data_IF_612054013924
#
_entry.id   IF_612054013924
#
_cell.length_a   1.000
_cell.length_b   1.000
_cell.length_c   1.000
_cell.angle_alpha   90.00
_cell.angle_beta   90.00
_cell.angle_gamma   90.00
#
_symmetry.space_group_name_H-M   'P 1'
#
loop_
_entity.id
_entity.type
_entity.pdbx_description
1 polymer ?
#
# COMPACT_ATOMS: atom_id res chain seq x y z
N UNK A 1 -4.81 26.55 8.33
CA UNK A 1 -4.35 24.94 7.95
C UNK A 1 -5.48 23.93 8.69
N UNK A 2 -6.25 23.41 7.50
CA UNK A 2 -7.17 22.39 8.02
C UNK A 2 -6.73 21.41 8.52
N UNK A 3 -7.22 20.78 9.50
CA UNK A 3 -5.99 19.46 9.89
C UNK A 3 -6.97 18.28 8.67
N UNK A 4 -5.44 18.20 8.02
CA UNK A 4 -5.30 16.94 6.87
C UNK A 4 -4.97 15.64 7.73
N UNK A 5 -6.16 14.69 8.33
CA UNK A 5 -5.51 13.68 9.12
C UNK A 5 -4.34 12.86 8.46
N UNK A 6 -2.85 12.90 8.75
CA UNK A 6 -1.70 12.02 8.49
C UNK A 6 -0.30 12.85 7.89
N UNK A 7 0.36 12.20 6.86
CA UNK A 7 1.34 12.78 6.38
C UNK A 7 0.71 13.91 5.05
N UNK A 8 1.24 14.93 5.34
CA UNK A 8 0.82 15.93 4.11
C UNK A 8 2.30 16.83 3.50
N UNK A 9 1.83 17.15 2.00
CA UNK A 9 3.21 17.68 1.68
C UNK A 9 2.47 19.34 1.36
N UNK A 10 3.26 19.83 1.85
CA UNK A 10 2.84 21.30 1.86
C UNK A 10 3.91 22.47 0.94
N UNK A 11 3.26 23.40 -0.13
CA UNK A 11 4.45 24.45 -0.98
C UNK A 11 4.44 24.90 -0.08
N UNK A 12 6.41 25.51 0.10
CA UNK A 12 6.70 26.38 0.58
C UNK A 12 7.14 27.61 -0.44
N UNK A 13 6.26 27.72 -2.13
CA UNK A 13 6.69 28.56 -3.04
C UNK A 13 5.14 28.64 -3.62
N UNK A 14 5.13 29.30 -4.20
CA UNK A 14 3.92 29.57 -6.07
C UNK A 14 4.33 28.22 -6.62
N UNK A 15 3.73 27.40 -6.72
CA UNK A 15 4.05 26.67 -7.76
C UNK A 15 2.78 27.06 -9.02
N UNK A 16 4.13 26.79 -10.40
CA UNK A 16 2.85 27.26 -11.91
C UNK A 16 2.11 25.79 -12.57
N UNK A 17 1.14 26.12 -13.02
CA UNK A 17 0.48 24.93 -13.87
C UNK A 17 1.72 23.67 -14.88
N UNK A 18 1.46 22.58 -14.19
CA UNK A 18 1.71 21.44 -15.31
C UNK A 18 3.41 21.51 -14.23
N UNK A 19 3.61 22.64 -13.44
CA UNK A 19 4.83 21.54 -12.72
C UNK A 19 5.32 20.61 -11.80
N UNK A 20 6.35 19.56 -12.33
CA UNK A 20 6.41 18.71 -11.73
C UNK A 20 7.34 18.83 -10.15
N UNK A 21 6.57 18.22 -8.89
CA UNK A 21 6.56 18.69 -8.16
C UNK A 21 7.59 17.72 -7.49
N UNK A 22 7.56 16.12 -7.76
CA UNK A 22 8.49 15.33 -7.55
C UNK A 22 8.59 14.34 -8.63
N UNK A 23 9.67 13.57 -8.92
CA UNK A 23 9.90 12.39 -9.49
C UNK A 23 9.83 10.93 -9.14
N UNK A 24 9.68 9.93 -9.33
CA UNK A 24 9.87 8.27 -8.49
C UNK A 24 10.79 7.59 -9.47
N UNK A 25 11.95 7.25 -8.85
CA UNK A 25 12.31 6.25 -10.02
C UNK A 25 11.50 5.10 -9.95
N UNK A 26 11.16 4.46 -10.97
CA UNK A 26 10.60 3.13 -11.28
C UNK A 26 11.40 1.75 -9.78
N UNK A 27 12.34 1.82 -10.20
CA UNK A 27 13.55 1.08 -8.67
C UNK A 27 13.27 1.12 -7.43
N UNK A 28 12.44 2.42 -6.98
CA UNK A 28 12.18 2.70 -5.61
C UNK A 28 10.68 2.43 -5.59
N UNK A 29 9.85 2.14 -6.50
CA UNK A 29 8.25 1.66 -6.25
C UNK A 29 8.88 0.44 -5.32
N UNK A 30 7.95 -0.20 -4.52
CA UNK A 30 7.00 -1.23 -3.73
C UNK A 30 6.36 -2.17 -4.73
N UNK A 31 6.80 -3.10 -5.20
CA UNK A 31 5.92 -4.28 -6.46
C UNK A 31 6.94 -5.63 -5.97
N UNK A 32 5.88 -6.72 -6.52
CA UNK A 32 6.62 -7.68 -7.14
C UNK A 32 8.21 -7.54 -7.39
N UNK A 33 7.98 -6.86 -8.69
CA UNK A 33 9.30 -6.66 -9.43
C UNK A 33 10.53 -6.00 -8.55
N UNK A 34 10.06 -4.96 -8.19
CA UNK A 34 11.35 -4.46 -7.50
C UNK A 34 11.92 -4.84 -6.10
N UNK A 35 11.06 -6.03 -5.39
CA UNK A 35 10.77 -6.43 -4.01
C UNK A 35 11.07 -8.17 -4.57
N UNK A 36 12.07 -8.13 -5.77
CA UNK A 36 12.45 -9.94 -6.19
C UNK A 36 13.43 -9.93 -5.52
N UNK A 37 13.42 -11.18 -4.99
CA UNK A 37 14.21 -12.55 -4.03
C UNK A 37 13.64 -13.59 -4.47
N UNK A 38 14.41 -14.67 -4.13
CA UNK A 38 14.20 -16.03 -4.48
C UNK A 38 13.24 -16.39 -4.20
N UNK A 39 12.23 -16.08 -2.78
CA UNK A 39 11.29 -16.19 -2.45
C UNK A 39 9.80 -15.66 -3.13
N UNK A 40 10.39 -14.13 -3.50
CA UNK A 40 9.01 -14.00 -4.37
C UNK A 40 9.38 -14.40 -6.08
N UNK A 41 9.95 -14.81 -6.32
CA UNK A 41 9.74 -15.54 -7.54
C UNK A 41 9.46 -16.51 -7.74
N UNK A 42 9.68 -16.96 -6.72
CA UNK A 42 9.64 -18.59 -6.41
C UNK A 42 7.90 -18.38 -6.20
N UNK A 43 7.10 -17.40 -5.38
CA UNK A 43 5.67 -17.10 -4.92
C UNK A 43 5.07 -17.02 -6.92
N UNK A 44 6.02 -16.04 -7.32
CA UNK A 44 5.42 -15.77 -9.26
C UNK A 44 5.43 -16.87 -9.60
N UNK A 45 6.02 -18.17 -9.39
CA UNK A 45 5.98 -18.96 -10.37
C UNK A 45 5.22 -19.88 -9.54
N UNK A 46 5.01 -19.83 -8.04
CA UNK A 46 3.53 -20.77 -7.89
C UNK A 46 2.29 -20.07 -7.64
N UNK A 47 2.22 -19.22 -7.76
CA UNK A 47 0.94 -17.97 -8.01
C UNK A 47 0.61 -18.25 -9.07
N UNK A 48 0.98 -18.74 -10.38
CA UNK A 48 0.53 -18.79 -11.65
C UNK A 48 -0.27 -17.37 -12.31
N UNK A 49 0.35 -16.55 -11.94
CA UNK A 49 -0.42 -14.61 -12.25
C UNK A 49 -1.56 -14.91 -14.08
N UNK A 50 -0.36 -15.93 -14.78
CA UNK A 50 -1.08 -16.16 -16.10
C UNK A 50 -2.35 -16.97 -16.29
N UNK A 51 -2.58 -17.79 -15.34
CA UNK A 51 -3.92 -18.58 -15.66
C UNK A 51 -5.12 -18.07 -14.43
N UNK A 52 -6.55 -18.48 -14.90
CA UNK A 52 -7.45 -18.14 -14.57
C UNK A 52 -7.51 -19.09 -12.71
N UNK A 53 -7.16 -20.25 -12.83
CA UNK A 53 -7.07 -20.71 -10.95
C UNK A 53 -5.93 -19.93 -10.37
N UNK A 54 -5.02 -18.93 -11.20
CA UNK A 54 -3.61 -17.91 -10.18
C UNK A 54 -4.26 -17.16 -8.63
N UNK A 55 -3.41 -17.09 -8.38
CA UNK A 55 -3.74 -16.26 -7.37
C UNK A 55 -3.82 -14.53 -7.94
N UNK A 56 -5.29 -13.65 -6.99
CA UNK A 56 -5.33 -12.22 -7.75
C UNK A 56 -4.11 -11.58 -7.44
N UNK A 57 -3.39 -10.70 -8.25
CA UNK A 57 -2.37 -9.57 -8.75
C UNK A 57 -2.23 -9.05 -6.99
N UNK A 58 -3.76 -8.82 -6.53
CA UNK A 58 -3.33 -8.00 -5.46
C UNK A 58 -3.01 -8.88 -4.04
N UNK A 59 -3.68 -10.34 -4.12
CA UNK A 59 -2.88 -11.40 -3.12
C UNK A 59 -1.18 -11.58 -3.19
N UNK A 60 -0.71 -11.09 -4.15
CA UNK A 60 0.68 -11.60 -4.50
C UNK A 60 1.38 -10.08 -3.92
N UNK A 61 0.78 -8.68 -4.00
CA UNK A 61 1.26 -7.99 -3.69
C UNK A 61 1.12 -7.48 -2.01
N UNK A 62 -0.10 -8.35 -1.69
CA UNK A 62 -0.16 -7.97 -0.22
C UNK A 62 0.92 -8.58 0.49
N UNK A 63 1.24 -10.20 0.14
CA UNK A 63 2.10 -10.95 0.60
C UNK A 63 3.79 -10.23 0.58
N UNK A 64 3.65 -9.54 -0.45
CA UNK A 64 5.08 -8.79 -0.78
C UNK A 64 5.01 -7.72 0.11
N UNK A 65 4.69 -6.97 0.59
CA UNK A 65 4.13 -5.88 1.12
C UNK A 65 4.20 -6.74 2.90
N UNK A 66 4.04 -8.12 3.14
CA UNK A 66 3.73 -8.61 4.48
C UNK A 66 5.58 -9.37 4.74
N UNK A 67 6.31 -9.92 3.44
CA UNK A 67 7.63 -10.07 3.67
C UNK A 67 7.94 -8.63 4.04
N UNK A 68 8.25 -7.48 2.99
CA UNK A 68 8.72 -6.58 3.44
C UNK A 68 8.63 -6.16 5.23
N UNK A 69 7.71 -5.98 5.25
CA UNK A 69 7.08 -5.79 6.79
C UNK A 69 8.03 -6.84 8.24
N UNK A 70 7.99 -7.85 7.95
CA UNK A 70 8.31 -8.56 7.98
C UNK A 70 10.14 -8.74 8.62
N UNK A 71 10.56 -7.80 7.35
CA UNK A 71 12.55 -7.56 7.39
C UNK A 71 12.79 -6.57 8.33
N UNK A 72 11.86 -5.48 9.02
CA UNK A 72 11.52 -4.76 9.54
C UNK A 72 12.82 -3.54 8.99
N UNK A 73 13.50 -3.19 10.21
CA UNK A 73 14.65 -1.99 9.50
C UNK A 73 15.43 -2.35 8.68
N UNK A 74 15.99 -4.21 7.94
CA UNK A 74 16.08 -4.47 7.02
C UNK A 74 15.71 -4.72 5.52
N UNK A 75 14.30 -4.04 5.81
CA UNK A 75 13.76 -3.79 4.11
C UNK A 75 15.09 -2.26 3.84
N UNK A 76 14.51 -2.12 2.65
CA UNK A 76 14.69 -1.51 1.78
C UNK A 76 13.55 0.01 1.87
N UNK A 77 12.41 -0.41 2.16
CA UNK A 77 11.39 0.18 1.70
C UNK A 77 10.92 0.52 3.34
N UNK A 78 11.54 0.23 4.74
CA UNK A 78 11.73 0.32 6.37
C UNK A 78 10.95 1.93 6.32
N UNK A 79 11.57 2.51 5.90
CA UNK A 79 11.26 4.16 5.87
C UNK A 79 9.54 4.57 5.73
N UNK A 80 9.48 4.07 4.33
CA UNK A 80 8.11 3.97 3.72
C UNK A 80 7.04 3.92 4.22
N UNK A 81 7.66 2.22 4.83
CA UNK A 81 6.70 1.55 6.04
C UNK A 81 6.32 2.01 7.54
N UNK A 82 7.13 2.47 7.54
CA UNK A 82 7.35 3.28 9.02
C UNK A 82 5.84 4.74 8.44
N UNK A 83 6.35 4.99 8.00
CA UNK A 83 5.39 6.31 7.82
C UNK A 83 3.69 6.11 7.36
N UNK A 84 3.78 4.75 7.09
CA UNK A 84 2.06 4.66 6.49
C UNK A 84 1.39 4.41 7.52
N UNK A 85 0.54 5.22 8.26
CA UNK A 85 -0.26 5.22 9.37
C UNK A 85 -1.49 4.01 8.65
N UNK A 86 -2.21 3.14 9.55
CA UNK A 86 -3.21 2.57 9.64
C UNK A 86 -4.38 3.23 9.23
N UNK A 87 -4.88 2.83 8.00
CA UNK A 87 -6.04 3.97 7.65
C UNK A 87 -7.56 3.28 8.52
N UNK A 88 -8.25 4.36 8.02
CA UNK A 88 -9.72 4.33 8.78
C UNK A 88 -10.78 4.18 7.86
N UNK A 89 -10.61 2.61 7.94
CA UNK A 89 -11.35 1.86 7.06
C UNK A 89 -12.33 1.22 7.62
N UNK A 90 -13.70 1.44 6.92
CA UNK A 90 -14.78 0.31 7.76
C UNK A 90 -14.43 -1.08 8.09
N UNK A 91 -13.52 -1.21 6.90
CA UNK A 91 -13.10 -2.87 7.39
C UNK A 91 -12.66 -3.31 8.16
N UNK A 92 -11.56 -2.37 8.83
CA UNK A 92 -11.23 -2.76 10.49
C UNK A 92 -11.90 -1.96 11.09
N UNK A 93 -12.94 -1.07 11.47
CA UNK A 93 -13.89 -1.00 12.36
C UNK A 93 -14.49 -2.25 12.98
N UNK A 94 -14.85 -1.85 14.20
CA UNK A 94 -15.78 -2.69 15.34
C UNK A 94 -17.15 -3.00 15.40
N UNK A 95 -17.70 -3.53 15.62
CA UNK A 95 -19.29 -3.79 15.12
C UNK A 95 -20.15 -2.58 15.99
N UNK A 96 -20.16 -1.67 16.81
CA UNK A 96 -20.37 -0.41 17.09
C UNK A 96 -20.30 0.88 16.17
N UNK A 97 -18.94 1.00 15.52
CA UNK A 97 -18.76 1.84 14.68
C UNK A 97 -19.90 1.28 13.10
N UNK A 98 -19.84 -0.28 12.80
CA UNK A 98 -20.40 -0.54 11.38
C UNK A 98 -21.68 -0.75 11.86
N UNK A 99 -22.46 -0.49 12.70
CA UNK A 99 -24.14 -0.27 13.44
C UNK A 99 -23.93 1.23 13.20
N UNK A 100 -23.26 2.55 13.10
CA UNK A 100 -23.94 3.57 12.27
C UNK A 100 -23.73 3.81 10.55
N UNK A 101 -23.08 2.40 10.09
CA UNK A 101 -23.52 2.22 8.81
C UNK A 101 -24.82 1.53 8.09
N UNK A 102 -25.70 1.31 9.27
CA UNK A 102 -26.87 0.48 8.51
C UNK A 102 -27.68 0.88 7.22
N UNK A 103 -27.74 0.41 6.86
CA UNK A 103 -28.75 0.29 5.53
C UNK A 103 -27.89 1.67 4.43
N UNK A 104 -26.55 1.40 4.73
CA UNK A 104 -25.56 2.04 3.40
C UNK A 104 -25.12 1.01 1.89
N UNK A 105 -25.67 -0.55 3.03
CA UNK A 105 -24.82 -1.77 2.20
C UNK A 105 -23.19 -1.76 2.46
N UNK A 106 -22.50 -0.85 3.46
CA UNK A 106 -21.53 -1.15 3.80
C UNK A 106 -21.08 -1.93 5.41
N UNK A 107 -22.11 -2.22 5.58
CA UNK A 107 -22.40 -2.63 7.05
C UNK A 107 -22.17 -4.21 7.00
N UNK A 108 -22.28 -4.72 6.15
CA UNK A 108 -22.21 -6.37 5.54
C UNK A 108 -20.69 -6.95 5.37
#
# INVERSE_FOLDING_TARGET
ATDVTGMSVFSTAAISKDEVLCAIPESVVLSVHTAASLATEALMDEAALDRPEGFPDSAVQTLVVALELSRGAHSRWSPYLAAVSRPDSPLLWDQSELELLAGTGVDE
#
